data_IF_121230834783
#
_entry.id   IF_121230834783
#
_cell.length_a   1.000
_cell.length_b   1.000
_cell.length_c   1.000
_cell.angle_alpha   90.00
_cell.angle_beta   90.00
_cell.angle_gamma   90.00
#
_symmetry.space_group_name_H-M   'P 1'
#
loop_
_entity.id
_entity.type
_entity.pdbx_description
1 polymer ?
#
# COMPACT_ATOMS: atom_id res chain seq x y z
N UNK A 1 -45.82 16.69 -60.54
CA UNK A 1 -46.29 15.45 -60.19
C UNK A 1 -45.86 14.54 -60.51
N UNK A 2 -45.39 13.90 -60.35
CA UNK A 2 -44.28 12.41 -60.92
C UNK A 2 -43.10 12.24 -60.96
N UNK A 3 -42.26 11.94 -60.00
CA UNK A 3 -41.39 10.70 -60.13
C UNK A 3 -41.66 9.32 -60.72
N UNK A 4 -40.80 8.72 -61.62
CA UNK A 4 -40.08 7.73 -61.63
C UNK A 4 -38.57 7.26 -61.78
N UNK A 5 -38.19 6.52 -60.96
CA UNK A 5 -37.30 5.10 -61.81
C UNK A 5 -35.77 5.25 -61.59
N UNK A 6 -35.77 4.22 -61.03
CA UNK A 6 -34.09 4.09 -60.38
C UNK A 6 -33.48 2.81 -61.14
N UNK A 7 -31.86 2.87 -61.30
CA UNK A 7 -31.32 1.60 -61.18
C UNK A 7 -30.91 1.33 -63.14
N UNK A 8 -29.78 1.05 -62.67
CA UNK A 8 -28.68 -0.05 -62.90
C UNK A 8 -27.23 0.40 -62.73
N UNK A 9 -26.42 -0.24 -62.43
CA UNK A 9 -24.83 -0.51 -61.62
C UNK A 9 -24.37 -0.91 -63.21
N UNK A 10 -23.31 -1.10 -63.45
CA UNK A 10 -22.16 -1.75 -63.76
C UNK A 10 -20.89 -1.38 -64.73
N UNK A 11 -20.13 -1.50 -64.33
CA UNK A 11 -18.45 -1.85 -64.59
C UNK A 11 -17.55 -0.86 -65.99
N UNK A 12 -16.71 -0.35 -65.76
CA UNK A 12 -15.64 -0.81 -65.81
C UNK A 12 -14.70 -0.70 -66.99
N UNK A 13 -13.56 0.18 -67.21
CA UNK A 13 -12.10 -0.06 -67.47
C UNK A 13 -12.00 1.13 -68.17
N UNK A 14 -10.61 1.44 -67.01
CA UNK A 14 -9.73 2.26 -67.65
C UNK A 14 -8.24 2.09 -66.77
N UNK A 15 -7.20 1.11 -67.83
CA UNK A 15 -6.02 0.62 -66.93
C UNK A 15 -5.66 2.08 -67.24
N UNK A 16 -4.50 1.61 -66.19
CA UNK A 16 -3.60 2.95 -65.64
C UNK A 16 -2.72 2.36 -64.97
N UNK A 17 -1.51 2.10 -65.69
CA UNK A 17 0.07 2.65 -65.26
C UNK A 17 0.28 1.70 -63.89
N UNK A 18 1.87 0.89 -63.59
CA UNK A 18 2.20 0.89 -62.71
C UNK A 18 3.35 1.94 -62.63
N UNK A 19 3.62 2.38 -61.07
CA UNK A 19 4.49 2.85 -60.51
C UNK A 19 4.84 1.63 -59.39
N UNK A 20 6.27 0.90 -59.62
CA UNK A 20 7.01 0.48 -58.26
C UNK A 20 7.89 1.29 -58.21
N UNK A 21 7.99 1.89 -56.75
CA UNK A 21 8.64 2.55 -55.90
C UNK A 21 8.66 2.63 -54.48
N UNK A 22 9.62 1.86 -53.81
CA UNK A 22 9.60 2.28 -51.85
C UNK A 22 8.76 1.79 -50.72
N UNK A 23 8.55 0.53 -50.96
CA UNK A 23 7.70 0.18 -49.51
C UNK A 23 9.00 0.18 -48.67
N UNK A 24 8.93 1.66 -48.04
CA UNK A 24 10.16 1.47 -47.02
C UNK A 24 9.64 0.75 -45.64
N UNK A 25 9.94 -0.27 -45.89
CA UNK A 25 9.53 -1.46 -44.59
C UNK A 25 10.02 -0.82 -43.21
N UNK A 26 9.26 -0.12 -42.29
CA UNK A 26 9.13 0.44 -40.91
C UNK A 26 10.08 -0.71 -40.31
N UNK A 27 10.72 -0.64 -39.68
CA UNK A 27 10.86 -2.28 -38.70
C UNK A 27 9.57 -1.84 -37.60
N UNK A 28 8.41 -2.71 -37.54
CA UNK A 28 7.65 -2.65 -36.59
C UNK A 28 9.01 -3.09 -35.35
N UNK A 29 9.06 -2.10 -34.46
CA UNK A 29 10.02 -2.41 -33.25
C UNK A 29 8.72 -3.51 -32.43
N UNK A 30 8.44 -4.69 -32.27
CA UNK A 30 8.16 -5.91 -31.52
C UNK A 30 8.62 -5.64 -30.52
N UNK A 31 8.02 -4.63 -29.48
CA UNK A 31 8.37 -4.64 -27.67
C UNK A 31 8.50 -6.17 -27.67
N UNK A 32 9.29 -6.82 -27.50
CA UNK A 32 10.07 -8.15 -27.52
C UNK A 32 9.50 -8.14 -25.62
N UNK A 33 8.33 -8.98 -25.29
CA UNK A 33 7.81 -9.01 -24.05
C UNK A 33 9.04 -9.33 -23.08
N UNK A 34 8.90 -8.51 -22.50
CA UNK A 34 10.06 -8.91 -21.05
C UNK A 34 9.95 -10.00 -20.41
N UNK A 35 10.57 -10.78 -20.95
CA UNK A 35 10.55 -12.15 -20.59
C UNK A 35 11.39 -13.05 -19.43
N UNK A 36 11.67 -12.04 -18.72
CA UNK A 36 12.44 -11.95 -17.40
C UNK A 36 11.99 -11.16 -15.93
N UNK A 37 11.09 -10.70 -15.94
CA UNK A 37 11.11 -10.40 -14.19
C UNK A 37 11.50 -11.22 -13.67
N UNK A 38 13.03 -10.21 -13.52
CA UNK A 38 13.57 -10.83 -12.06
C UNK A 38 13.11 -11.45 -10.68
N UNK A 39 12.56 -12.66 -10.74
CA UNK A 39 11.90 -13.00 -9.15
C UNK A 39 12.94 -13.31 -8.18
N UNK A 40 11.99 -12.42 -7.75
CA UNK A 40 13.25 -12.19 -6.52
C UNK A 40 13.22 -13.73 -5.52
N UNK A 41 14.45 -13.86 -5.06
CA UNK A 41 14.32 -15.21 -4.14
C UNK A 41 13.40 -15.63 -2.86
N UNK A 42 12.56 -17.27 -3.23
CA UNK A 42 12.23 -17.45 -2.43
C UNK A 42 11.89 -17.01 -0.61
N UNK A 43 13.14 -16.69 -0.49
CA UNK A 43 13.35 -16.75 0.99
C UNK A 43 13.24 -14.98 1.37
N UNK A 44 12.89 -14.33 0.51
CA UNK A 44 12.34 -12.61 0.43
C UNK A 44 11.10 -12.47 0.93
N UNK A 45 11.27 -11.29 2.20
CA UNK A 45 10.17 -10.95 2.71
C UNK A 45 9.92 -9.23 2.68
N UNK A 46 8.90 -8.70 2.43
CA UNK A 46 8.75 -7.28 2.17
C UNK A 46 8.44 -6.70 2.95
N UNK A 47 9.12 -5.99 3.52
CA UNK A 47 9.69 -5.43 5.04
C UNK A 47 9.21 -3.76 5.20
N UNK A 48 7.85 -3.22 5.31
CA UNK A 48 7.94 -1.67 5.75
C UNK A 48 8.18 -1.45 7.22
N UNK A 49 8.45 -0.04 7.41
CA UNK A 49 8.40 -0.11 9.12
C UNK A 49 7.84 0.79 9.43
N UNK A 50 7.01 1.27 10.10
CA UNK A 50 5.86 2.14 10.59
C UNK A 50 6.51 3.07 11.83
N UNK A 51 6.24 4.22 12.23
CA UNK A 51 6.51 4.84 13.27
C UNK A 51 5.63 5.30 14.32
N UNK A 52 4.93 4.91 15.13
CA UNK A 52 4.35 4.57 15.87
C UNK A 52 4.23 5.43 17.43
N UNK A 53 5.67 6.60 17.19
CA UNK A 53 6.20 7.08 18.12
C UNK A 53 6.12 8.55 18.57
N UNK A 54 5.93 9.82 19.54
CA UNK A 54 6.11 10.83 19.19
C UNK A 54 6.65 11.87 18.43
N UNK A 55 8.08 11.34 18.29
CA UNK A 55 8.79 12.00 17.61
C UNK A 55 9.74 10.70 16.23
N UNK A 56 10.66 11.45 15.46
CA UNK A 56 11.55 10.55 14.62
C UNK A 56 12.20 10.28 15.24
N UNK A 57 12.84 8.36 14.21
CA UNK A 57 13.15 7.15 14.84
C UNK A 57 14.29 6.79 13.59
N UNK A 58 15.67 6.77 14.17
CA UNK A 58 16.46 6.53 13.84
C UNK A 58 16.89 4.76 13.96
N UNK A 59 16.32 3.87 13.02
CA UNK A 59 17.10 2.76 12.64
C UNK A 59 17.80 2.22 11.51
N UNK A 60 18.65 1.32 12.65
CA UNK A 60 19.57 -0.03 11.97
C UNK A 60 19.52 -1.29 11.78
N UNK A 61 18.94 -2.20 11.12
CA UNK A 61 18.54 -3.42 10.86
C UNK A 61 19.33 -4.52 10.10
N UNK A 62 18.93 -5.80 9.86
CA UNK A 62 19.97 -6.72 8.87
C UNK A 62 19.03 -6.79 8.03
N UNK A 63 18.27 -6.10 7.75
CA UNK A 63 17.35 -6.43 6.37
C UNK A 63 17.05 -5.03 5.64
N UNK A 64 17.83 -4.10 6.30
CA UNK A 64 17.57 -2.53 5.46
C UNK A 64 19.01 -1.68 5.89
N UNK A 65 19.43 -0.90 4.92
CA UNK A 65 20.53 0.36 5.67
C UNK A 65 20.11 1.25 6.57
N UNK A 66 20.68 1.84 7.38
CA UNK A 66 20.30 2.68 8.12
C UNK A 66 19.93 3.57 7.51
N UNK A 67 18.46 4.06 8.47
CA UNK A 67 17.19 5.57 7.68
C UNK A 67 16.77 5.71 8.81
N UNK A 68 16.81 7.15 9.11
CA UNK A 68 15.15 8.01 9.66
C UNK A 68 13.72 7.63 9.18
N UNK A 69 12.82 7.22 10.42
CA UNK A 69 11.62 7.29 10.07
C UNK A 69 11.11 8.56 10.62
N UNK A 70 10.32 9.29 9.51
CA UNK A 70 9.54 10.54 10.33
C UNK A 70 8.38 10.24 10.95
N UNK A 71 8.25 11.22 12.12
CA UNK A 71 6.94 11.51 12.70
C UNK A 71 5.76 12.02 11.91
N UNK A 72 5.77 12.14 11.25
CA UNK A 72 5.18 13.20 10.51
C UNK A 72 4.03 12.43 9.88
N UNK A 73 2.13 12.53 9.77
CA UNK A 73 1.39 12.10 10.00
C UNK A 73 1.06 10.47 8.26
N UNK A 74 1.64 11.19 7.20
CA UNK A 74 1.79 10.08 6.12
C UNK A 74 3.19 9.30 6.51
N UNK A 75 4.26 10.10 6.52
CA UNK A 75 5.47 9.93 6.66
C UNK A 75 6.14 9.12 7.83
N UNK A 76 5.24 8.81 8.74
CA UNK A 76 4.95 7.49 9.64
C UNK A 76 5.21 6.41 8.89
N UNK A 77 4.59 6.16 7.84
CA UNK A 77 4.58 4.88 7.03
C UNK A 77 5.89 4.94 5.94
N UNK A 78 6.48 3.86 6.19
CA UNK A 78 7.20 3.44 4.98
C UNK A 78 6.76 3.03 3.61
N UNK A 79 7.67 2.80 2.62
CA UNK A 79 7.50 2.24 1.57
C UNK A 79 7.48 0.57 2.03
N UNK A 80 7.05 -0.44 1.35
CA UNK A 80 7.70 -1.74 1.52
C UNK A 80 8.86 -1.80 0.64
N UNK A 81 10.16 -2.50 0.99
CA UNK A 81 11.46 -2.64 0.59
C UNK A 81 11.60 -4.60 1.36
N UNK A 82 12.34 -4.98 -0.34
CA UNK A 82 12.80 -6.41 -0.40
C UNK A 82 14.20 -6.61 0.52
N UNK A 83 13.57 -7.81 1.53
CA UNK A 83 14.25 -7.92 2.81
C UNK A 83 14.93 -9.43 2.20
N UNK A 84 15.97 -10.17 1.62
CA UNK A 84 16.23 -10.65 1.03
C UNK A 84 17.02 -11.74 2.12
N UNK A 85 16.87 -13.19 2.25
CA UNK A 85 17.15 -14.20 3.02
C UNK A 85 16.58 -13.87 4.57
N UNK A 86 15.80 -12.98 4.35
CA UNK A 86 15.32 -13.05 5.97
C UNK A 86 14.20 -13.48 6.55
N UNK A 87 13.36 -14.26 5.57
CA UNK A 87 12.19 -15.18 6.17
C UNK A 87 12.66 -16.26 6.55
N UNK A 88 11.89 -16.42 7.76
CA UNK A 88 12.00 -17.73 9.14
C UNK A 88 13.52 -17.75 9.71
N UNK A 89 14.42 -16.28 9.98
CA UNK A 89 15.46 -15.91 10.17
C UNK A 89 14.88 -14.71 11.67
N UNK A 90 15.37 -14.88 12.73
CA UNK A 90 15.55 -13.00 13.76
C UNK A 90 16.25 -12.34 12.86
N UNK A 91 15.91 -11.20 12.97
CA UNK A 91 16.58 -10.01 12.19
C UNK A 91 16.93 -8.81 13.49
N UNK A 92 17.76 -8.73 13.74
CA UNK A 92 18.10 -7.68 15.01
C UNK A 92 18.07 -6.36 14.13
N UNK A 93 17.13 -5.09 15.37
CA UNK A 93 16.75 -4.04 15.02
C UNK A 93 17.56 -3.54 16.40
N UNK A 94 18.27 -2.29 16.11
CA UNK A 94 18.73 -1.07 16.87
C UNK A 94 17.60 0.28 16.51
N UNK A 95 16.95 0.49 17.61
CA UNK A 95 15.77 1.53 17.58
C UNK A 95 16.01 2.59 17.94
N UNK A 96 16.49 3.85 18.03
CA UNK A 96 17.16 5.06 18.60
C UNK A 96 15.48 6.40 18.50
N UNK A 97 15.52 6.58 19.78
CA UNK A 97 14.37 7.64 19.85
C UNK A 97 14.82 8.59 20.86
N UNK A 98 14.86 9.74 20.57
CA UNK A 98 15.35 11.51 21.65
C UNK A 98 16.47 10.94 22.54
N UNK A 99 17.46 9.99 22.06
CA UNK A 99 18.29 9.58 22.52
C UNK A 99 18.49 8.19 22.96
N UNK A 100 17.22 7.61 23.37
CA UNK A 100 17.10 6.55 24.69
C UNK A 100 17.60 5.62 22.95
N UNK A 101 17.90 4.13 22.97
CA UNK A 101 18.16 3.26 21.96
C UNK A 101 17.64 1.93 22.70
N UNK A 102 17.20 1.41 22.21
CA UNK A 102 16.96 -0.20 21.80
C UNK A 102 16.92 -1.43 21.16
N UNK A 103 17.61 -2.46 21.60
CA UNK A 103 17.75 -3.51 20.31
C UNK A 103 16.59 -4.14 20.84
N UNK A 104 16.32 -4.72 19.47
CA UNK A 104 14.82 -5.94 19.37
C UNK A 104 15.32 -6.74 17.78
N UNK A 105 14.59 -7.63 17.96
CA UNK A 105 14.57 -9.08 17.49
C UNK A 105 12.84 -9.13 16.96
N UNK A 106 13.14 -9.48 14.98
CA UNK A 106 11.81 -9.63 14.84
C UNK A 106 11.99 -10.78 13.62
N UNK A 107 10.67 -11.27 13.05
CA UNK A 107 10.85 -12.85 12.54
C UNK A 107 10.06 -12.79 11.34
N UNK A 108 10.23 -12.71 10.28
CA UNK A 108 9.20 -12.36 9.04
C UNK A 108 9.02 -13.66 8.49
N UNK A 109 7.16 -13.78 7.96
CA UNK A 109 7.34 -14.85 7.28
C UNK A 109 7.39 -14.35 5.60
N UNK A 110 7.12 -15.22 4.51
CA UNK A 110 6.98 -15.15 3.19
C UNK A 110 5.66 -14.12 2.74
N UNK A 111 6.14 -13.36 2.29
CA UNK A 111 5.17 -12.12 1.59
C UNK A 111 5.48 -10.54 2.25
N UNK A 112 4.20 -9.81 2.59
CA UNK A 112 4.70 -8.44 3.49
C UNK A 112 4.43 -8.43 4.86
N UNK A 113 5.23 -7.66 5.45
CA UNK A 113 5.53 -7.82 6.90
C UNK A 113 5.92 -6.12 7.00
N UNK A 114 4.93 -5.78 8.27
CA UNK A 114 5.11 -4.32 9.52
C UNK A 114 5.97 -4.58 10.60
N UNK A 115 6.91 -3.99 10.16
CA UNK A 115 7.64 -3.34 11.72
C UNK A 115 6.91 -2.56 12.71
N UNK A 116 6.52 -2.30 13.48
CA UNK A 116 5.73 -0.99 14.39
C UNK A 116 6.98 -0.66 15.27
N UNK A 117 7.29 0.27 15.51
CA UNK A 117 7.86 1.06 16.21
C UNK A 117 6.90 1.49 16.98
N UNK A 118 7.34 1.34 18.71
CA UNK A 118 5.84 1.25 19.53
C UNK A 118 6.60 1.76 21.09
N UNK A 119 5.66 2.11 22.08
CA UNK A 119 6.15 2.56 23.11
C UNK A 119 5.05 1.11 23.82
N UNK A 120 5.93 0.05 24.71
CA UNK A 120 5.15 -0.77 25.21
C UNK A 120 5.07 -0.70 26.74
N UNK A 121 4.70 -0.72 27.80
CA UNK A 121 4.89 -0.33 29.08
C UNK A 121 6.11 0.42 29.59
N UNK A 122 5.92 1.68 28.42
CA UNK A 122 7.37 2.66 28.98
C UNK A 122 8.31 2.58 27.68
N UNK A 123 8.70 0.89 27.50
CA UNK A 123 9.91 0.58 26.63
C UNK A 123 9.53 0.90 24.91
N UNK A 124 10.84 1.05 24.68
CA UNK A 124 11.00 0.94 23.25
C UNK A 124 11.08 -0.01 22.44
N UNK A 125 9.76 -0.90 21.93
CA UNK A 125 10.06 -1.96 21.41
C UNK A 125 9.53 -2.05 19.34
N UNK A 126 9.89 -3.05 19.12
CA UNK A 126 9.54 -3.44 17.67
C UNK A 126 8.93 -4.94 17.62
N UNK A 127 7.62 -4.80 17.03
CA UNK A 127 7.02 -6.06 16.48
C UNK A 127 6.54 -6.08 15.37
N UNK A 128 7.09 -7.42 14.59
CA UNK A 128 6.46 -7.54 13.42
C UNK A 128 4.70 -7.95 13.23
N UNK A 129 4.42 -7.76 12.05
CA UNK A 129 2.68 -7.98 11.93
C UNK A 129 2.63 -8.60 10.30
N UNK A 130 2.54 -9.63 10.21
CA UNK A 130 2.55 -10.21 8.61
C UNK A 130 0.80 -9.16 8.09
N UNK A 131 1.19 -9.02 6.58
CA UNK A 131 0.15 -8.40 6.32
C UNK A 131 -0.52 -9.58 5.19
N UNK A 132 -1.47 -9.21 5.07
CA UNK A 132 -1.84 -10.00 4.15
C UNK A 132 -2.81 -9.06 2.56
N UNK A 133 -1.88 -8.95 1.38
CA UNK A 133 -2.32 -8.21 0.61
C UNK A 133 -3.04 -9.17 -0.47
N UNK A 134 -4.16 -8.60 -0.52
CA UNK A 134 -4.85 -9.31 -1.10
C UNK A 134 -5.43 -8.23 -2.02
N UNK A 135 -5.01 -8.43 -3.40
CA UNK A 135 -5.24 -7.47 -4.81
C UNK A 135 -6.09 -7.60 -5.98
N UNK A 136 -6.86 -6.43 -5.74
CA UNK A 136 -8.34 -6.33 -6.89
C UNK A 136 -8.29 -4.87 -7.79
N UNK A 137 -8.10 -5.77 -9.04
CA UNK A 137 -7.67 -4.48 -10.07
C UNK A 137 -9.51 -3.41 -10.29
N UNK A 138 -9.91 -4.02 -10.14
CA UNK A 138 -11.75 -2.87 -10.09
C UNK A 138 -12.40 -1.99 -8.53
N UNK A 139 -11.41 -2.25 -7.39
CA UNK A 139 -11.43 -1.93 -6.46
C UNK A 139 -10.16 -1.94 -5.76
N UNK A 140 -10.66 -0.39 -4.65
CA UNK A 140 -9.27 -0.37 -4.01
C UNK A 140 -9.44 -1.44 -2.51
N UNK A 141 -8.16 -1.19 -1.88
CA UNK A 141 -8.14 -2.41 -0.38
C UNK A 141 -7.99 -1.20 0.29
N UNK A 142 -8.89 -1.53 1.39
CA UNK A 142 -8.46 -0.69 2.80
C UNK A 142 -8.29 -1.67 4.06
N UNK A 143 -7.16 -1.28 4.58
CA UNK A 143 -6.40 -2.02 5.55
C UNK A 143 -6.52 -1.31 6.33
N UNK A 144 -7.19 -1.95 7.56
CA UNK A 144 -7.05 -0.87 8.88
C UNK A 144 -6.50 -1.47 10.30
N UNK A 145 -5.37 -0.57 10.95
CA UNK A 145 -4.61 -1.41 11.70
C UNK A 145 -5.09 -0.38 13.25
N UNK A 146 -4.71 -1.18 13.82
CA UNK A 146 -5.05 -0.86 15.45
C UNK A 146 -3.56 -1.06 16.16
N UNK A 147 -2.92 0.29 16.54
CA UNK A 147 -1.48 0.46 17.12
C UNK A 147 -1.64 0.85 18.65
N UNK A 148 -2.84 1.23 18.81
CA UNK A 148 -2.96 1.20 20.34
C UNK A 148 -2.59 0.46 21.42
N UNK A 149 -1.64 0.06 21.81
CA UNK A 149 -1.45 -1.13 22.99
C UNK A 149 -2.67 -1.08 23.65
N UNK A 150 -3.09 -2.07 23.61
CA UNK A 150 -4.34 -2.81 25.38
C UNK A 150 -5.97 -2.79 24.50
N UNK A 151 -5.78 -1.65 23.49
CA UNK A 151 -6.73 -1.03 22.80
C UNK A 151 -7.65 -3.01 22.13
N UNK A 152 -8.41 -3.28 22.78
CA UNK A 152 -9.01 -4.59 22.42
C UNK A 152 -10.26 -4.29 21.50
N UNK A 153 -10.46 -3.16 21.57
CA UNK A 153 -12.03 -2.87 20.51
C UNK A 153 -11.52 -1.75 19.75
N UNK A 154 -10.25 -1.60 18.94
CA UNK A 154 -10.74 -1.19 17.63
C UNK A 154 -11.62 -0.47 16.65
N UNK A 155 -11.85 0.00 16.08
CA UNK A 155 -12.74 0.51 14.78
C UNK A 155 -12.70 1.79 14.38
N UNK A 156 -13.62 1.20 13.04
CA UNK A 156 -13.24 2.16 11.89
C UNK A 156 -14.85 2.64 11.16
N UNK A 157 -15.08 3.45 11.31
CA UNK A 157 -16.71 3.92 10.62
C UNK A 157 -16.76 4.96 10.16
N UNK A 158 -17.56 4.86 8.62
CA UNK A 158 -17.54 6.15 7.52
C UNK A 158 -18.33 7.15 8.32
N UNK A 159 -17.79 8.48 7.91
CA UNK A 159 -18.47 9.40 8.50
C UNK A 159 -19.78 10.00 7.81
N UNK A 160 -20.64 10.31 8.56
CA UNK A 160 -22.30 10.60 8.17
C UNK A 160 -23.44 9.48 8.21
N UNK A 161 -22.37 8.41 7.94
CA UNK A 161 -23.49 7.91 7.94
C UNK A 161 -23.41 6.44 9.40
N UNK A 162 -22.39 6.81 10.08
CA UNK A 162 -21.87 5.98 11.33
C UNK A 162 -21.52 4.48 10.86
N UNK A 163 -21.69 4.06 9.71
CA UNK A 163 -21.62 2.65 9.31
C UNK A 163 -19.92 1.87 9.85
N UNK A 164 -20.68 1.25 9.84
CA UNK A 164 -19.21 0.27 10.72
C UNK A 164 -18.32 -0.40 9.02
N UNK A 165 -17.13 0.23 9.32
CA UNK A 165 -16.29 -0.53 8.18
C UNK A 165 -15.33 -1.62 8.88
N UNK A 166 -15.01 -1.55 10.31
CA UNK A 166 -14.48 -2.79 10.63
C UNK A 166 -14.40 -2.42 11.90
N UNK A 167 -14.69 -3.33 13.12
CA UNK A 167 -15.45 -3.46 14.40
C UNK A 167 -14.50 -4.16 15.13
N UNK A 168 -13.63 -4.39 16.46
CA UNK A 168 -13.30 -5.33 17.11
C UNK A 168 -11.33 -5.87 16.76
N UNK A 169 -11.28 -5.01 16.12
CA UNK A 169 -9.44 -5.03 16.07
C UNK A 169 -8.80 -4.74 16.86
N UNK A 170 -7.94 -6.19 17.10
CA UNK A 170 -7.38 -5.80 18.36
C UNK A 170 -6.26 -5.60 18.28
N UNK A 171 -5.69 -5.31 19.27
CA UNK A 171 -4.15 -4.04 19.50
C UNK A 171 -3.25 -5.04 18.78
N UNK A 172 -2.32 -4.41 18.06
CA UNK A 172 -1.05 -5.06 17.19
C UNK A 172 -1.69 -6.07 15.70
N UNK A 173 -2.74 -5.40 15.12
CA UNK A 173 -3.47 -6.45 14.16
C UNK A 173 -3.96 -5.73 13.41
N UNK A 174 -4.50 -6.02 12.13
CA UNK A 174 -5.25 -5.97 10.82
C UNK A 174 -6.59 -5.93 10.93
N UNK A 175 -7.14 -5.78 10.25
CA UNK A 175 -8.40 -6.08 8.95
C UNK A 175 -8.27 -5.09 7.52
N UNK A 176 -8.74 -6.08 6.56
CA UNK A 176 -8.59 -5.76 5.57
C UNK A 176 -10.15 -5.99 4.63
N UNK A 177 -10.11 -4.91 3.49
CA UNK A 177 -11.34 -5.25 2.67
C UNK A 177 -11.42 -4.32 1.23
N UNK A 178 -11.91 -5.11 0.43
CA UNK A 178 -12.19 -4.25 -0.75
C UNK A 178 -13.31 -3.55 -1.16
N UNK A 179 -13.13 -1.52 -0.92
CA UNK A 179 -14.49 -1.11 -1.60
C UNK A 179 -14.21 -0.09 -2.64
N UNK A 180 -15.49 0.50 -2.77
CA UNK A 180 -15.67 0.89 -3.99
C UNK A 180 -14.67 2.33 -3.78
N UNK A 181 -14.14 2.15 -4.98
CA UNK A 181 -13.02 3.72 -5.57
C UNK A 181 -13.74 5.34 -5.59
N UNK A 182 -14.83 5.40 -3.84
CA UNK A 182 -15.15 6.48 -4.05
C UNK A 182 -14.64 7.61 -3.22
N UNK A 183 -14.98 9.04 -2.77
CA UNK A 183 -14.81 9.73 -1.57
C UNK A 183 -14.96 9.22 -0.50
N UNK A 184 -14.37 9.43 0.84
CA UNK A 184 -15.45 9.09 1.88
C UNK A 184 -14.58 9.81 2.80
N UNK A 185 -15.01 9.89 3.95
CA UNK A 185 -13.95 10.47 5.39
C UNK A 185 -14.28 9.01 6.13
N UNK A 186 -13.53 8.53 7.23
CA UNK A 186 -13.63 7.59 8.30
C UNK A 186 -13.22 8.25 9.41
N UNK A 187 -13.77 7.54 10.68
CA UNK A 187 -13.52 7.95 11.92
C UNK A 187 -13.43 6.41 12.54
N UNK A 188 -11.55 6.39 12.96
CA UNK A 188 -11.33 5.77 13.77
C UNK A 188 -11.76 5.75 15.47
N UNK A 189 -11.85 4.63 16.31
CA UNK A 189 -11.82 4.73 17.96
C UNK A 189 -11.42 3.36 18.52
N UNK A 190 -10.90 3.36 19.56
CA UNK A 190 -10.50 2.71 20.70
C UNK A 190 -11.55 2.74 21.79
N UNK A 191 -12.39 1.67 21.99
CA UNK A 191 -13.36 1.14 23.03
C UNK A 191 -14.18 2.58 23.14
N UNK A 192 -15.01 2.94 22.45
CA UNK A 192 -16.08 4.53 22.20
C UNK A 192 -15.13 5.49 22.11
N UNK A 193 -13.32 5.59 22.13
CA UNK A 193 -12.71 6.93 22.13
C UNK A 193 -12.30 7.50 20.47
N UNK A 194 -12.86 8.49 20.42
CA UNK A 194 -12.71 8.62 18.37
C UNK A 194 -11.31 9.26 19.08
N UNK A 195 -10.98 9.24 17.86
CA UNK A 195 -9.40 9.74 17.01
C UNK A 195 -10.39 11.18 15.88
N UNK A 196 -9.79 12.05 15.41
CA UNK A 196 -10.02 13.16 14.45
C UNK A 196 -10.53 12.25 13.43
N UNK A 197 -11.73 12.72 12.92
CA UNK A 197 -11.97 12.33 11.49
C UNK A 197 -10.43 11.89 10.30
N UNK A 198 -10.32 11.08 9.86
CA UNK A 198 -9.56 11.28 8.71
C UNK A 198 -10.43 11.06 7.03
N UNK A 199 -9.83 12.23 6.48
CA UNK A 199 -10.04 12.10 5.34
C UNK A 199 -9.52 11.17 4.18
N UNK A 200 -10.28 10.35 3.46
CA UNK A 200 -9.76 9.34 2.42
C UNK A 200 -9.63 10.25 1.40
N UNK A 201 -9.80 10.93 1.01
CA UNK A 201 -9.73 11.63 -0.51
C UNK A 201 -10.53 10.64 -1.50
N UNK A 202 -9.98 10.57 -2.17
CA UNK A 202 -10.65 9.88 -3.46
C UNK A 202 -9.72 8.22 -3.64
N UNK A 203 -10.35 7.28 -3.13
CA UNK A 203 -9.10 6.10 -3.45
C UNK A 203 -9.41 5.61 -4.69
N UNK A 204 -8.63 5.54 -5.64
CA UNK A 204 -8.16 4.65 -7.00
C UNK A 204 -8.66 3.35 -6.83
N UNK A 205 -8.88 3.07 -8.09
CA UNK A 205 -9.40 1.22 -8.63
C UNK A 205 -7.80 0.44 -8.39
N UNK A 206 -7.46 -0.49 -7.87
CA UNK A 206 -6.09 -0.99 -7.73
C UNK A 206 -5.60 -0.37 -6.51
N UNK A 207 -5.94 0.51 -6.33
CA UNK A 207 -5.04 1.25 -4.89
C UNK A 207 -4.97 0.40 -3.58
N UNK A 208 -4.14 0.50 -3.17
CA UNK A 208 -3.80 -0.44 -1.83
C UNK A 208 -3.53 0.80 -0.69
N UNK A 209 -4.35 0.99 0.53
CA UNK A 209 -4.42 2.10 1.09
C UNK A 209 -4.59 1.34 2.88
N UNK A 210 -3.97 1.97 3.66
CA UNK A 210 -3.78 1.68 5.18
C UNK A 210 -4.57 2.58 6.10
N UNK A 211 -5.31 2.39 7.46
CA UNK A 211 -5.90 3.84 7.85
C UNK A 211 -5.06 2.40 9.10
N UNK A 212 -4.76 4.04 10.13
CA UNK A 212 -3.59 3.63 11.60
C UNK A 212 -4.16 4.23 12.55
N UNK A 213 -4.96 3.35 13.31
CA UNK A 213 -5.36 4.05 14.61
C UNK A 213 -4.07 3.92 15.43
N UNK A 214 -3.35 4.90 16.12
CA UNK A 214 -2.39 4.94 17.04
C UNK A 214 -2.29 6.14 18.07
N UNK A 215 -1.31 6.26 18.76
CA UNK A 215 -1.31 7.29 19.93
C UNK A 215 -0.33 7.54 20.46
N UNK A 216 0.78 8.66 19.47
CA UNK A 216 2.01 8.74 19.91
C UNK A 216 2.20 9.59 20.82
N UNK A 217 1.53 10.43 20.83
CA UNK A 217 1.61 11.39 22.29
C UNK A 217 0.17 10.99 23.33
N UNK A 218 -0.13 10.15 23.34
CA UNK A 218 -1.13 9.43 24.18
C UNK A 218 -2.71 9.99 23.74
N UNK A 219 -3.23 10.61 22.61
CA UNK A 219 -4.50 10.46 22.33
C UNK A 219 -4.62 9.79 20.61
N UNK A 220 -5.41 9.39 20.64
CA UNK A 220 -6.01 8.54 19.37
C UNK A 220 -5.71 9.51 18.45
N UNK A 221 -5.09 9.00 17.03
CA UNK A 221 -4.80 9.86 15.87
C UNK A 221 -5.16 8.85 15.23
N UNK A 222 -5.96 8.97 14.01
CA UNK A 222 -5.66 8.32 12.60
C UNK A 222 -5.03 9.14 11.33
N UNK A 223 -4.02 8.12 10.60
CA UNK A 223 -3.47 8.26 9.45
C UNK A 223 -4.01 7.33 8.49
N UNK A 224 -4.26 8.46 6.98
CA UNK A 224 -3.88 7.64 5.54
C UNK A 224 -2.42 7.00 5.15
N UNK A 225 -2.44 6.06 4.53
CA UNK A 225 -0.99 5.82 4.06
C UNK A 225 -1.23 5.46 2.95
N UNK A 226 -0.92 5.60 1.45
CA UNK A 226 -0.86 4.68 0.37
C UNK A 226 -0.05 3.41 0.37
N UNK A 227 -0.12 2.75 0.30
CA UNK A 227 0.52 1.20 0.22
C UNK A 227 1.74 1.23 -0.53
N UNK A 228 2.79 1.22 -0.70
CA UNK A 228 3.84 1.16 -1.78
C UNK A 228 4.55 0.24 -1.74
N UNK A 229 5.49 -0.33 -2.93
CA UNK A 229 6.63 -0.83 -2.79
C UNK A 229 7.80 -0.04 -3.51
N UNK A 230 8.82 0.36 -2.51
CA UNK A 230 9.83 0.88 -3.06
C UNK A 230 10.74 0.73 -4.57
N UNK A 231 10.82 1.93 -5.13
CA UNK A 231 11.58 1.88 -6.35
C UNK A 231 12.85 0.79 -6.53
N UNK A 232 13.22 -0.01 -6.96
CA UNK A 232 14.63 -0.84 -6.79
C UNK A 232 15.36 0.03 -7.91
N UNK A 233 16.61 0.25 -6.48
CA UNK A 233 17.69 0.98 -6.77
C UNK A 233 18.45 0.08 -8.09
#
# INVERSE_FOLDING_TARGET
>A
MSHPAQTRQARRILLGAILLAGLGSLPAQAQAPMLYEQRLPDDTAFVRVINALPGEVSVKSDFSPAFTQSSDDADRVGPYVPAEKAVGKEQALEITQGGETAKASVSFKQGYNTVILQRQDGKLVATNLSDSLEFNQLRARLAFYNLIPGCADGSLTLQGSNQAVFTGVAPNTTKSRSVNPTTASVQAACGGKPAPVQDLGKLDAGGQYSVWLMAPEGKPVTLLARDRIAPRR
#
